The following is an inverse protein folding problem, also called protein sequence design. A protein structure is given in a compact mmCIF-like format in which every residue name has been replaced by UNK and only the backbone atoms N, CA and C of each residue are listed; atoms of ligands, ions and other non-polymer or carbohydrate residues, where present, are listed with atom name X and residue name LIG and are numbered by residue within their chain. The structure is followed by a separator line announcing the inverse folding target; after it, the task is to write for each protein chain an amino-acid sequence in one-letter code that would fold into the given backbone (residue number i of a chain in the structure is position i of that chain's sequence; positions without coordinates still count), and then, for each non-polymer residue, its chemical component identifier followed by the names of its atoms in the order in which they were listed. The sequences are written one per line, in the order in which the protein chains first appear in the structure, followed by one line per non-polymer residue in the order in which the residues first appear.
data_IF_424938290034
#
_entry.id   IF_424938290034
#
_cell.length_a   1.000
_cell.length_b   1.000
_cell.length_c   1.000
_cell.angle_alpha   90.00
_cell.angle_beta   90.00
_cell.angle_gamma   90.00
#
_symmetry.space_group_name_H-M   'P 1'
#
loop_
_entity.id
_entity.type
_entity.pdbx_description
1 polymer ?
#
# COMPACT_ATOMS: atom_id res chain seq x y z
N UNK A 1 78.21 7.26 -37.41
CA UNK A 1 78.14 7.46 -39.13
C UNK A 1 76.64 6.73 -39.02
N UNK A 2 76.16 8.26 -39.72
CA UNK A 2 75.31 8.29 -40.65
C UNK A 2 74.49 7.20 -41.19
N UNK A 3 73.26 6.89 -41.32
CA UNK A 3 72.05 7.06 -42.29
C UNK A 3 70.80 7.41 -42.15
N UNK A 4 69.91 7.43 -42.22
CA UNK A 4 69.15 9.09 -42.76
C UNK A 4 68.08 7.62 -43.37
N UNK A 5 66.48 8.43 -42.91
CA UNK A 5 65.91 8.49 -43.85
C UNK A 5 65.20 7.55 -44.67
N UNK A 6 63.77 7.10 -44.72
CA UNK A 6 62.88 6.94 -45.82
C UNK A 6 61.45 6.95 -45.68
N UNK A 7 61.04 7.98 -44.87
CA UNK A 7 59.59 8.38 -44.54
C UNK A 7 58.80 8.56 -46.14
N UNK A 8 57.80 7.45 -46.67
CA UNK A 8 56.86 7.83 -47.66
C UNK A 8 55.82 6.99 -47.93
N UNK A 9 54.72 7.44 -47.45
CA UNK A 9 53.93 7.02 -47.97
C UNK A 9 52.65 5.17 -48.06
N UNK A 10 51.75 5.54 -46.79
CA UNK A 10 50.32 4.81 -46.69
C UNK A 10 49.80 5.43 -45.79
N UNK A 11 48.96 6.48 -45.89
CA UNK A 11 48.20 7.24 -45.28
C UNK A 11 46.99 7.95 -45.94
N UNK A 12 46.08 7.33 -46.58
CA UNK A 12 45.23 7.45 -47.30
C UNK A 12 43.89 6.40 -48.12
N UNK A 13 43.90 5.45 -47.42
CA UNK A 13 42.57 4.44 -47.86
C UNK A 13 41.92 3.87 -46.73
N UNK A 14 42.68 3.89 -45.06
CA UNK A 14 41.91 3.65 -44.15
C UNK A 14 40.74 4.23 -43.50
N UNK A 15 40.79 5.40 -43.90
CA UNK A 15 39.50 6.41 -43.73
C UNK A 15 38.50 6.71 -44.03
N UNK A 16 37.93 5.63 -45.19
CA UNK A 16 36.87 5.37 -45.97
C UNK A 16 35.88 4.20 -45.73
N UNK A 17 36.89 3.36 -45.19
CA UNK A 17 36.08 2.21 -44.78
C UNK A 17 35.41 2.01 -43.16
N UNK A 18 36.11 2.76 -42.36
CA UNK A 18 35.22 2.80 -41.04
C UNK A 18 34.05 3.55 -41.29
N UNK A 19 33.65 4.82 -41.77
CA UNK A 19 32.66 5.64 -42.12
C UNK A 19 31.61 5.02 -42.48
N UNK A 20 31.39 3.89 -43.47
CA UNK A 20 30.82 3.25 -44.25
C UNK A 20 29.77 1.88 -43.37
N UNK A 21 31.00 1.13 -42.13
CA UNK A 21 30.61 0.22 -41.26
C UNK A 21 30.27 1.04 -40.05
N UNK A 22 30.10 2.14 -39.62
CA UNK A 22 29.59 2.73 -38.92
C UNK A 22 28.49 3.09 -39.32
N UNK A 23 28.11 3.68 -40.11
CA UNK A 23 26.67 3.67 -40.97
C UNK A 23 25.66 2.66 -41.26
N UNK A 24 26.70 1.47 -41.90
CA UNK A 24 25.51 0.37 -42.08
C UNK A 24 25.09 -0.25 -40.61
N UNK A 25 26.00 -0.18 -39.50
CA UNK A 25 25.46 -0.80 -38.08
C UNK A 25 24.69 0.76 -37.57
N UNK A 26 24.67 1.58 -37.43
CA UNK A 26 23.74 2.26 -37.66
C UNK A 26 22.92 2.73 -37.69
N UNK A 27 22.42 2.34 -39.18
CA UNK A 27 21.20 1.79 -39.99
C UNK A 27 20.83 0.68 -39.64
N UNK A 28 21.48 -0.47 -39.01
CA UNK A 28 20.71 -1.79 -38.96
C UNK A 28 20.36 -1.66 -37.49
N UNK A 29 20.65 -0.97 -36.48
CA UNK A 29 20.00 -0.59 -35.11
C UNK A 29 18.84 0.36 -35.19
N UNK A 30 19.01 1.47 -36.42
CA UNK A 30 17.97 2.16 -36.43
C UNK A 30 17.00 1.59 -37.06
N UNK A 31 17.04 0.43 -37.87
CA UNK A 31 15.83 -0.17 -38.68
C UNK A 31 15.60 -1.77 -37.91
N UNK A 32 15.50 -1.94 -36.71
CA UNK A 32 15.58 -2.82 -35.80
C UNK A 32 14.64 -2.13 -34.32
N UNK A 33 14.44 -0.65 -34.19
CA UNK A 33 13.70 0.03 -33.64
C UNK A 33 12.63 -0.26 -34.10
N UNK A 34 11.23 -1.16 -33.18
CA UNK A 34 9.80 -1.11 -33.57
C UNK A 34 9.27 0.52 -33.66
N UNK A 35 8.42 0.41 -34.72
CA UNK A 35 8.11 1.76 -35.08
C UNK A 35 7.56 2.56 -33.73
N UNK A 36 7.37 3.92 -33.43
CA UNK A 36 6.26 4.35 -32.02
C UNK A 36 4.94 3.53 -32.54
N UNK A 37 4.50 3.45 -33.72
CA UNK A 37 2.71 2.95 -33.90
C UNK A 37 3.24 1.03 -33.65
N UNK A 38 4.15 1.04 -33.52
CA UNK A 38 4.12 -0.28 -33.38
C UNK A 38 4.34 -0.74 -31.58
N UNK A 39 4.64 0.06 -31.32
CA UNK A 39 5.52 0.04 -29.61
C UNK A 39 3.68 0.81 -28.72
N UNK A 40 3.09 1.60 -29.46
CA UNK A 40 2.30 1.66 -29.01
C UNK A 40 0.83 0.59 -29.24
N UNK A 41 0.76 0.03 -29.80
CA UNK A 41 0.05 -1.16 -30.87
C UNK A 41 0.02 -2.19 -29.36
N UNK A 42 1.30 -2.52 -29.25
CA UNK A 42 2.23 -3.59 -28.32
C UNK A 42 1.60 -3.18 -26.68
N UNK A 43 2.07 -2.37 -26.17
CA UNK A 43 1.22 -1.73 -24.53
C UNK A 43 -0.35 -1.38 -25.08
N UNK A 44 -0.96 -1.13 -25.92
CA UNK A 44 -2.43 -1.26 -25.73
C UNK A 44 -3.00 -2.93 -25.96
N UNK A 45 -2.50 -3.57 -26.15
CA UNK A 45 -2.79 -4.80 -26.15
C UNK A 45 -2.44 -5.59 -25.23
N UNK A 46 -1.20 -5.03 -24.57
CA UNK A 46 -0.78 -5.65 -23.39
C UNK A 46 -1.83 -5.17 -22.02
N UNK A 47 -1.86 -4.13 -21.73
CA UNK A 47 -3.30 -3.31 -21.04
C UNK A 47 -4.22 -4.19 -21.09
N UNK A 48 -5.03 -4.29 -22.21
CA UNK A 48 -6.09 -5.17 -22.30
C UNK A 48 -5.63 -5.95 -22.26
N UNK A 49 -5.07 -6.97 -22.14
CA UNK A 49 -4.61 -8.59 -21.35
C UNK A 49 -4.87 -8.20 -19.54
N UNK A 50 -4.21 -7.51 -19.35
CA UNK A 50 -4.28 -7.12 -18.05
C UNK A 50 -5.34 -7.12 -17.23
N UNK A 51 -6.51 -5.92 -18.18
CA UNK A 51 -7.83 -5.45 -17.42
C UNK A 51 -8.46 -6.94 -18.09
N UNK A 52 -8.19 -8.31 -18.73
CA UNK A 52 -8.98 -9.18 -19.13
C UNK A 52 -8.81 -9.70 -18.20
N UNK A 53 -7.72 -10.15 -17.23
CA UNK A 53 -7.12 -10.91 -16.31
C UNK A 53 -7.89 -10.39 -14.97
N UNK A 54 -7.82 -8.69 -14.87
CA UNK A 54 -8.42 -7.79 -13.79
C UNK A 54 -10.03 -8.60 -13.39
N UNK A 55 -10.86 -8.28 -14.70
CA UNK A 55 -12.03 -8.79 -14.90
C UNK A 55 -12.48 -10.39 -14.60
N UNK A 56 -11.44 -11.52 -14.79
CA UNK A 56 -11.61 -12.82 -14.07
C UNK A 56 -12.06 -12.81 -12.80
N UNK A 57 -10.46 -12.04 -11.88
CA UNK A 57 -10.65 -12.22 -10.79
C UNK A 57 -11.98 -11.30 -10.52
N UNK A 58 -12.46 -10.81 -10.63
CA UNK A 58 -13.50 -9.51 -10.27
C UNK A 58 -14.66 -10.27 -10.20
N UNK A 59 -15.19 -10.78 -11.67
CA UNK A 59 -15.94 -11.86 -11.79
C UNK A 59 -16.15 -13.30 -10.92
N UNK A 60 -14.60 -13.31 -10.54
CA UNK A 60 -15.31 -14.53 -9.26
C UNK A 60 -15.03 -13.70 -8.11
N UNK A 61 -14.70 -13.00 -7.29
CA UNK A 61 -15.23 -11.63 -6.07
C UNK A 61 -16.68 -11.62 -6.09
N UNK A 62 -17.45 -11.05 -7.11
CA UNK A 62 -18.57 -10.29 -7.37
C UNK A 62 -19.67 -11.40 -7.46
N UNK A 63 -19.33 -12.36 -7.95
CA UNK A 63 -20.21 -13.65 -8.31
C UNK A 63 -20.64 -14.19 -6.60
N UNK A 64 -19.90 -13.72 -5.20
CA UNK A 64 -20.20 -14.23 -4.51
C UNK A 64 -19.90 -13.55 -3.27
N UNK A 65 -19.81 -12.27 -3.50
CA UNK A 65 -19.10 -11.13 -2.48
C UNK A 65 -20.26 -11.53 -1.21
N UNK A 66 -21.60 -11.33 -1.48
CA UNK A 66 -22.75 -11.86 -0.47
C UNK A 66 -21.77 -12.95 0.22
N UNK A 67 -21.29 -14.36 0.59
CA UNK A 67 -20.42 -15.23 1.12
C UNK A 67 -19.81 -14.47 2.01
N UNK A 68 -18.82 -13.29 1.83
CA UNK A 68 -17.93 -13.04 2.86
C UNK A 68 -18.44 -12.45 3.76
N UNK A 69 -17.15 -12.72 5.23
CA UNK A 69 -17.90 -11.59 6.35
C UNK A 69 -17.73 -10.13 5.65
N UNK A 70 -18.76 -9.50 6.52
CA UNK A 70 -18.90 -8.13 6.56
C UNK A 70 -17.50 -7.08 6.21
N UNK A 71 -16.63 -7.40 7.07
CA UNK A 71 -15.21 -7.13 7.01
C UNK A 71 -14.53 -7.46 5.77
N UNK A 72 -14.66 -8.26 5.11
CA UNK A 72 -13.81 -8.67 3.66
C UNK A 72 -14.70 -8.04 2.78
N UNK A 73 -16.06 -8.55 3.23
CA UNK A 73 -17.24 -7.45 2.12
C UNK A 73 -16.63 -5.93 1.81
N UNK A 74 -16.73 -5.24 3.13
CA UNK A 74 -16.22 -4.54 3.20
C UNK A 74 -14.66 -3.83 2.73
N UNK A 75 -13.89 -4.34 2.63
CA UNK A 75 -12.56 -3.84 2.31
C UNK A 75 -12.66 -4.25 0.68
N UNK A 76 -12.84 -5.61 0.11
CA UNK A 76 -13.79 -5.32 -1.16
C UNK A 76 -13.97 -3.82 -1.73
N UNK A 77 -15.39 -3.99 -1.38
CA UNK A 77 -16.14 -3.26 -2.08
C UNK A 77 -15.63 -1.20 -2.07
N UNK A 78 -15.06 -1.45 -0.88
CA UNK A 78 -14.39 -0.30 -0.40
C UNK A 78 -13.20 0.63 -1.62
N UNK A 79 -12.88 -0.46 -1.55
CA UNK A 79 -11.55 -0.04 -2.34
C UNK A 79 -11.95 -0.40 -4.10
N UNK A 80 -13.17 -1.00 -4.64
CA UNK A 80 -13.60 -1.31 -5.71
C UNK A 80 -14.27 0.31 -5.87
N UNK A 81 -15.07 0.69 -4.99
CA UNK A 81 -15.79 2.02 -5.16
C UNK A 81 -14.55 3.18 -5.33
N UNK A 82 -13.35 3.20 -4.48
CA UNK A 82 -12.58 4.39 -4.83
C UNK A 82 -11.70 4.17 -5.98
N UNK A 83 -11.72 2.81 -7.00
CA UNK A 83 -11.50 2.47 -8.05
C UNK A 83 -11.87 3.62 -8.85
N UNK A 84 -13.46 2.98 -8.86
CA UNK A 84 -14.31 3.11 -9.98
C UNK A 84 -15.33 4.05 -9.63
N UNK A 85 -15.64 4.75 -9.00
CA UNK A 85 -16.91 5.30 -8.43
C UNK A 85 -18.26 4.83 -8.55
N UNK A 86 -18.34 3.83 -9.23
CA UNK A 86 -19.53 2.20 -9.05
C UNK A 86 -20.62 2.25 -8.19
N UNK A 87 -21.80 2.96 -8.11
CA UNK A 87 -22.75 3.12 -6.87
C UNK A 87 -22.89 1.48 -6.51
N UNK A 88 -23.10 0.22 -7.16
CA UNK A 88 -23.16 -0.89 -6.30
C UNK A 88 -22.09 -1.08 -5.83
N UNK A 89 -21.41 -0.72 -5.21
CA UNK A 89 -20.34 -1.29 -4.00
C UNK A 89 -20.58 0.26 -2.70
N UNK A 90 -21.87 0.90 -2.68
CA UNK A 90 -22.21 1.69 -1.70
C UNK A 90 -22.52 1.09 -0.64
N UNK A 91 -23.33 -0.38 -0.89
CA UNK A 91 -23.54 -1.03 0.14
C UNK A 91 -22.39 -1.65 1.47
N UNK A 92 -21.10 -1.81 0.36
CA UNK A 92 -20.05 -2.10 1.22
C UNK A 92 -19.64 -0.89 1.64
N UNK A 93 -19.41 0.51 1.22
CA UNK A 93 -19.26 1.74 2.09
C UNK A 93 -19.96 1.80 3.23
N UNK A 94 -21.34 1.66 3.36
CA UNK A 94 -22.06 1.75 4.27
C UNK A 94 -21.92 0.74 5.28
N UNK A 95 -21.72 -0.42 4.91
CA UNK A 95 -20.91 -1.86 5.92
C UNK A 95 -19.83 -1.33 6.63
N UNK A 96 -19.07 -0.96 5.88
CA UNK A 96 -17.70 -0.44 6.35
C UNK A 96 -18.19 0.71 7.65
N UNK A 97 -18.49 1.40 7.42
CA UNK A 97 -19.22 3.11 8.35
C UNK A 97 -20.30 2.21 9.50
N UNK A 98 -21.18 1.14 9.56
CA UNK A 98 -21.17 0.84 10.54
C UNK A 98 -20.56 -0.41 11.19
N UNK A 99 -19.71 -0.54 10.33
CA UNK A 99 -18.63 -1.11 11.06
C UNK A 99 -17.96 -0.37 12.31
N UNK A 100 -17.13 0.98 11.64
CA UNK A 100 -16.57 1.98 12.20
C UNK A 100 -17.26 2.20 13.53
N UNK A 101 -18.65 2.88 13.54
CA UNK A 101 -19.30 3.07 14.11
C UNK A 101 -19.93 2.46 15.61
N UNK A 102 -19.71 0.72 15.20
CA UNK A 102 -19.58 0.03 16.29
C UNK A 102 -18.87 -0.50 16.89
N UNK A 103 -17.56 -0.13 16.31
CA UNK A 103 -16.49 -0.11 16.96
C UNK A 103 -16.17 1.21 18.29
N UNK A 104 -16.56 2.61 17.38
CA UNK A 104 -16.28 3.47 18.45
C UNK A 104 -17.41 3.69 19.37
N UNK A 105 -18.56 3.54 19.26
CA UNK A 105 -19.62 3.16 20.24
C UNK A 105 -19.51 2.23 21.16
N UNK A 106 -18.67 1.12 21.13
CA UNK A 106 -17.85 0.21 22.46
C UNK A 106 -16.72 0.87 22.52
N UNK A 107 -16.07 1.94 22.52
CA UNK A 107 -14.68 2.19 22.80
C UNK A 107 -15.28 3.34 23.74
N UNK A 108 -16.54 4.04 23.01
CA UNK A 108 -16.85 5.39 23.81
C UNK A 108 -17.60 5.19 25.03
N UNK A 109 -18.37 4.32 24.89
CA UNK A 109 -19.37 3.64 26.09
C UNK A 109 -18.72 2.60 26.96
N UNK A 110 -17.23 1.81 26.90
CA UNK A 110 -17.47 0.80 27.43
C UNK A 110 -15.98 1.03 28.12
N UNK A 111 -14.84 2.18 27.54
CA UNK A 111 -13.60 1.96 28.17
C UNK A 111 -13.24 3.43 28.48
N UNK A 112 -12.89 3.57 29.75
CA UNK A 112 -13.24 5.33 30.34
C UNK A 112 -11.96 5.31 30.43
N UNK A 113 -11.36 4.03 31.57
CA UNK A 113 -10.35 4.31 32.62
C UNK A 113 -8.72 3.27 32.15
N UNK A 114 -8.07 3.94 32.48
CA UNK A 114 -6.43 2.93 32.16
C UNK A 114 -6.41 1.82 32.07
N UNK A 115 -7.14 1.15 33.52
CA UNK A 115 -7.40 -0.36 33.63
C UNK A 115 -8.09 -0.89 32.64
N UNK A 116 -9.34 -0.30 32.68
CA UNK A 116 -10.06 -0.98 31.15
C UNK A 116 -9.26 -0.96 30.08
N UNK A 117 -8.57 0.10 29.85
CA UNK A 117 -7.50 -0.28 28.33
C UNK A 117 -6.70 -0.76 28.22
N UNK A 118 -6.31 -1.38 29.91
CA UNK A 118 -4.74 -2.30 29.69
C UNK A 118 -5.37 -3.98 29.49
N UNK A 119 -7.19 -3.94 30.07
CA UNK A 119 -7.68 -5.19 30.17
C UNK A 119 -8.09 -5.51 28.83
N UNK A 120 -8.70 -4.54 28.11
CA UNK A 120 -9.27 -4.64 26.17
C UNK A 120 -7.55 -5.41 25.38
N UNK A 121 -6.72 -4.48 25.64
CA UNK A 121 -5.61 -4.50 25.21
C UNK A 121 -4.78 -6.05 25.45
N UNK A 122 -4.60 -6.55 26.84
CA UNK A 122 -4.82 -7.98 27.46
C UNK A 122 -5.35 -8.82 26.46
N UNK A 123 -6.54 -9.05 26.45
CA UNK A 123 -7.61 -9.79 25.92
C UNK A 123 -7.60 -9.54 24.40
N UNK A 124 -6.49 -9.00 23.45
CA UNK A 124 -5.99 -8.46 21.97
C UNK A 124 -4.84 -9.49 21.80
N UNK A 125 -4.26 -9.08 22.74
CA UNK A 125 -2.90 -9.77 22.74
C UNK A 125 -3.01 -11.46 23.13
N UNK A 126 -4.05 -12.15 23.81
CA UNK A 126 -3.79 -13.39 23.54
C UNK A 126 -4.24 -14.21 22.45
N UNK A 127 -4.48 -13.41 21.76
CA UNK A 127 -5.02 -14.28 19.98
C UNK A 127 -3.82 -14.25 19.36
N UNK A 128 -2.43 -14.04 20.36
CA UNK A 128 -1.06 -14.14 19.35
C UNK A 128 -0.11 -15.55 20.89
N UNK A 129 -0.80 -15.53 21.60
CA UNK A 129 0.00 -16.42 22.66
C UNK A 129 -0.04 -17.88 21.94
N UNK A 130 -0.84 -18.62 21.28
CA UNK A 130 -0.88 -19.93 20.27
C UNK A 130 -0.44 -19.95 19.48
N UNK A 131 0.29 -18.57 18.79
CA UNK A 131 0.78 -18.36 17.40
C UNK A 131 2.47 -19.13 17.80
N UNK A 132 3.23 -19.75 16.38
CA UNK A 132 4.24 -20.13 16.88
C UNK A 132 5.21 -19.77 15.62
N UNK A 133 4.47 -18.83 14.52
CA UNK A 133 5.42 -18.29 13.11
C UNK A 133 5.94 -17.13 13.76
N UNK A 134 7.26 -16.54 13.43
CA UNK A 134 8.00 -15.70 13.53
C UNK A 134 7.87 -14.17 14.18
N UNK A 135 5.96 -13.92 13.27
CA UNK A 135 5.92 -12.73 13.45
C UNK A 135 4.71 -12.43 14.30
N UNK A 136 4.32 -14.14 14.50
CA UNK A 136 2.85 -13.50 16.00
C UNK A 136 4.15 -13.87 17.72
N UNK A 137 4.74 -14.12 17.07
CA UNK A 137 6.10 -14.49 18.51
C UNK A 137 7.00 -13.39 18.79
N UNK A 138 7.14 -12.53 17.46
CA UNK A 138 7.78 -11.18 17.98
C UNK A 138 6.57 -10.21 17.74
N UNK A 139 5.57 -10.25 17.88
CA UNK A 139 4.13 -9.59 18.07
C UNK A 139 3.90 -9.38 19.55
N UNK A 140 3.18 -10.62 20.12
CA UNK A 140 3.35 -10.98 21.45
C UNK A 140 4.65 -10.57 22.27
N UNK A 141 5.59 -11.12 21.74
CA UNK A 141 6.85 -10.41 22.88
C UNK A 141 7.21 -8.90 23.03
N UNK A 142 6.84 -8.27 21.94
CA UNK A 142 7.07 -6.65 21.79
C UNK A 142 5.78 -5.98 23.00
N UNK A 143 4.56 -6.43 22.29
CA UNK A 143 2.97 -5.56 22.41
C UNK A 143 2.75 -6.26 24.24
N UNK A 144 2.74 -7.20 24.67
CA UNK A 144 2.47 -7.94 26.66
C UNK A 144 3.51 -6.42 26.96
N UNK A 145 4.71 -5.69 26.91
CA UNK A 145 4.93 -4.56 27.34
C UNK A 145 4.35 -3.46 27.31
N UNK A 146 3.99 -3.20 25.79
CA UNK A 146 2.86 -1.78 25.79
C UNK A 146 1.73 -2.21 25.16
N UNK A 147 0.85 -2.87 25.94
CA UNK A 147 -0.78 -3.83 25.90
C UNK A 147 -1.50 -2.61 25.17
N UNK A 148 -1.29 -0.91 25.66
CA UNK A 148 -2.65 -0.18 24.96
C UNK A 148 -1.70 0.53 23.53
N UNK A 149 -1.08 -0.57 23.34
CA UNK A 149 -0.58 -0.46 21.56
C UNK A 149 -1.90 -0.78 20.71
N UNK A 150 -2.24 -1.86 21.12
CA UNK A 150 -3.41 -2.79 20.10
C UNK A 150 -4.99 -2.08 20.78
N UNK A 151 -5.18 -0.80 21.52
CA UNK A 151 -6.29 -0.29 22.02
C UNK A 151 -6.37 0.62 20.56
N UNK A 152 -5.05 1.62 21.13
CA UNK A 152 -5.00 2.92 20.44
C UNK A 152 -4.85 3.47 19.23
N UNK A 153 -3.79 2.33 18.82
CA UNK A 153 -3.00 2.07 17.37
C UNK A 153 -4.11 1.57 16.53
N UNK A 154 -4.47 0.01 16.84
CA UNK A 154 -4.79 -0.47 15.88
C UNK A 154 -6.54 -0.46 15.66
N UNK A 155 -7.42 0.03 17.09
CA UNK A 155 -8.58 0.11 17.33
C UNK A 155 -9.51 1.12 17.14
N UNK A 156 -8.71 2.32 18.03
CA UNK A 156 -9.16 3.60 18.18
C UNK A 156 -8.58 4.47 17.10
N UNK A 157 -7.59 4.45 16.98
CA UNK A 157 -6.80 5.64 16.36
C UNK A 157 -7.40 5.37 14.54
N UNK A 158 -7.21 3.54 14.36
CA UNK A 158 -7.84 3.73 13.07
C UNK A 158 -9.27 3.54 12.28
N UNK A 159 -10.18 3.54 13.49
CA UNK A 159 -11.60 3.77 13.18
C UNK A 159 -11.97 5.47 13.36
N UNK A 160 -11.36 6.11 14.27
CA UNK A 160 -11.19 7.47 13.68
C UNK A 160 -11.02 8.09 12.61
N UNK A 161 -9.84 7.65 12.17
CA UNK A 161 -9.31 7.86 11.22
C UNK A 161 -9.94 7.59 9.86
N UNK A 162 -10.66 6.58 10.37
CA UNK A 162 -11.66 5.77 8.41
C UNK A 162 -12.88 6.86 8.70
N UNK A 163 -13.47 6.85 9.87
CA UNK A 163 -14.96 7.72 9.90
C UNK A 163 -14.69 9.30 9.32
N UNK A 164 -12.98 9.89 9.55
CA UNK A 164 -12.70 11.22 9.02
C UNK A 164 -12.77 10.79 8.17
N UNK A 165 -12.31 10.17 6.98
CA UNK A 165 -12.09 9.83 5.53
C UNK A 165 -13.20 10.43 4.65
N UNK A 166 -14.85 9.45 5.77
CA UNK A 166 -15.43 10.10 5.25
C UNK A 166 -16.52 10.89 5.42
N UNK A 167 -15.95 12.30 6.03
CA UNK A 167 -16.13 13.66 6.28
C UNK A 167 -17.39 13.40 7.76
N UNK A 168 -16.95 12.32 8.94
CA UNK A 168 -17.73 11.88 9.99
C UNK A 168 -16.43 11.52 11.20
N UNK A 169 -17.76 11.43 12.26
CA UNK A 169 -16.86 11.78 13.38
C UNK A 169 -17.48 10.94 14.10
N UNK A 170 -17.23 10.52 15.97
CA UNK A 170 -18.16 9.83 16.62
C UNK A 170 -18.74 11.25 17.45
N UNK A 171 -20.12 11.40 17.70
CA UNK A 171 -20.70 11.92 18.69
C UNK A 171 -19.98 12.18 20.30
N UNK A 172 -18.90 11.51 20.53
CA UNK A 172 -17.80 11.87 21.15
C UNK A 172 -16.67 12.07 20.68
N UNK A 173 -16.03 12.57 19.85
CA UNK A 173 -15.53 12.21 19.09
C UNK A 173 -13.92 13.04 20.25
N UNK A 174 -14.20 13.91 20.72
CA UNK A 174 -13.43 15.02 22.07
C UNK A 174 -12.90 13.77 23.23
N UNK A 175 -13.98 13.15 23.97
CA UNK A 175 -14.03 12.25 24.35
C UNK A 175 -12.53 11.21 24.22
N UNK A 176 -12.80 10.83 22.79
CA UNK A 176 -12.10 9.50 22.44
C UNK A 176 -10.50 10.29 22.08
N UNK A 177 -10.25 11.61 21.41
CA UNK A 177 -9.10 12.18 22.10
C UNK A 177 -8.08 12.56 22.46
N UNK A 178 -9.11 12.53 23.69
CA UNK A 178 -8.63 13.39 24.94
C UNK A 178 -7.64 11.36 25.79
N UNK A 179 -8.45 10.70 24.98
CA UNK A 179 -7.75 9.75 25.55
C UNK A 179 -6.12 9.11 24.74
N UNK A 180 -6.39 9.49 23.49
CA UNK A 180 -4.80 9.53 22.64
C UNK A 180 -4.18 10.63 23.01
N UNK A 181 -4.52 11.41 23.61
CA UNK A 181 -3.77 12.50 23.97
C UNK A 181 -2.93 12.44 25.41
N UNK A 182 -3.24 11.45 26.14
CA UNK A 182 -2.27 10.94 27.12
C UNK A 182 -1.38 10.02 26.61
N UNK A 183 -1.40 9.73 25.72
CA UNK A 183 0.17 8.37 25.17
C UNK A 183 0.84 9.21 24.10
N UNK A 184 2.06 9.29 24.71
CA UNK A 184 3.30 9.83 23.35
C UNK A 184 3.48 8.99 22.11
N UNK A 185 2.98 9.09 21.40
CA UNK A 185 3.45 7.88 20.63
C UNK A 185 4.69 7.66 19.74
N UNK A 186 5.35 8.69 20.24
CA UNK A 186 6.98 8.78 20.09
C UNK A 186 7.26 7.49 20.86
N UNK A 187 6.87 6.73 21.87
CA UNK A 187 7.50 5.88 22.78
C UNK A 187 7.45 4.57 21.94
N UNK A 188 6.44 4.56 20.82
CA UNK A 188 6.00 3.47 20.03
C UNK A 188 6.79 3.06 18.50
N UNK A 189 7.27 4.53 17.85
CA UNK A 189 7.27 4.88 16.66
C UNK A 189 8.90 4.89 16.89
N UNK A 190 9.67 5.22 17.99
CA UNK A 190 10.90 5.29 18.07
C UNK A 190 11.82 4.21 18.39
N UNK A 191 10.77 2.68 19.08
CA UNK A 191 11.12 1.29 19.33
C UNK A 191 11.68 0.60 18.45
N UNK A 192 12.64 0.38 17.43
CA UNK A 192 12.91 -0.41 16.38
C UNK A 192 12.15 -1.85 16.69
N UNK A 193 12.33 -2.72 17.88
CA UNK A 193 11.39 -3.72 18.08
C UNK A 193 10.12 -3.58 18.02
N UNK A 194 9.44 -2.47 18.06
CA UNK A 194 8.27 -2.50 17.46
C UNK A 194 7.95 -2.09 16.13
N UNK A 195 8.86 -1.20 15.43
CA UNK A 195 8.99 -1.42 14.00
C UNK A 195 9.40 -2.97 13.45
N UNK A 196 9.84 -3.36 14.48
CA UNK A 196 9.96 -4.92 13.23
C UNK A 196 9.06 -6.11 13.41
N UNK A 197 8.04 -5.86 14.66
CA UNK A 197 7.15 -6.83 14.76
C UNK A 197 5.68 -5.84 13.78
N UNK A 198 5.89 -4.95 13.69
CA UNK A 198 4.19 -3.56 13.13
C UNK A 198 4.52 -2.69 12.00
N UNK A 199 5.66 -3.09 11.36
CA UNK A 199 6.21 -2.10 10.45
C UNK A 199 4.53 -1.31 9.97
N UNK A 200 4.31 -1.92 9.13
CA UNK A 200 3.19 -1.31 8.20
C UNK A 200 1.80 -0.59 9.40
N UNK A 201 1.51 -1.25 10.18
CA UNK A 201 0.07 -0.88 11.19
C UNK A 201 1.00 0.79 12.17
N UNK A 202 2.55 0.58 12.34
CA UNK A 202 2.56 1.88 12.53
C UNK A 202 2.91 2.74 11.46
N UNK A 203 3.29 1.96 10.44
CA UNK A 203 3.30 3.57 9.36
C UNK A 203 1.78 3.82 9.11
N UNK A 204 0.68 3.28 8.85
CA UNK A 204 -0.63 3.78 9.29
C UNK A 204 -0.77 4.70 10.15
N UNK A 205 -0.24 4.40 11.88
CA UNK A 205 -0.94 5.29 13.04
C UNK A 205 -0.54 6.17 12.84
N UNK A 206 1.04 6.85 12.56
CA UNK A 206 1.76 7.97 12.49
C UNK A 206 1.07 9.05 11.23
N UNK A 207 0.25 7.96 9.86
CA UNK A 207 -0.42 9.09 9.16
C UNK A 207 -1.62 9.21 9.38
N UNK A 208 -2.60 8.64 10.68
CA UNK A 208 -3.92 8.95 11.08
C UNK A 208 -3.68 9.90 11.92
N UNK A 209 -2.75 9.91 13.09
CA UNK A 209 -2.46 11.07 13.89
C UNK A 209 -2.40 12.33 13.00
N UNK A 210 -1.19 12.33 12.16
CA UNK A 210 -1.29 13.19 11.37
C UNK A 210 -2.57 14.17 10.45
N UNK A 211 -3.67 12.77 9.99
CA UNK A 211 -5.03 13.09 9.45
C UNK A 211 -5.74 13.89 10.29
N UNK A 212 -5.81 13.04 11.74
CA UNK A 212 -6.75 13.79 12.61
C UNK A 212 -6.41 14.96 13.48
N UNK A 213 -4.71 15.53 13.13
CA UNK A 213 -4.62 16.96 13.48
C UNK A 213 -4.08 16.69 14.93
N UNK A 214 -3.59 15.30 15.67
CA UNK A 214 -2.81 15.21 16.88
C UNK A 214 -1.54 15.10 16.90
N UNK A 215 -0.89 14.10 16.74
CA UNK A 215 0.34 14.27 16.92
C UNK A 215 1.29 14.02 15.54
N UNK A 216 2.14 14.90 15.04
CA UNK A 216 3.14 14.09 14.05
C UNK A 216 4.39 13.97 14.01
N UNK A 217 4.53 12.56 14.45
CA UNK A 217 5.63 11.63 14.56
C UNK A 217 5.98 10.56 12.93
N UNK A 218 5.98 11.35 12.13
CA UNK A 218 6.12 10.70 10.81
C UNK A 218 7.55 10.59 10.48
N UNK A 219 8.27 11.54 10.91
CA UNK A 219 9.86 11.63 10.57
C UNK A 219 10.45 10.69 11.30
N UNK A 220 9.84 11.01 12.72
CA UNK A 220 10.42 10.11 13.79
C UNK A 220 10.39 8.66 13.17
N UNK A 221 9.17 7.97 12.54
CA UNK A 221 8.74 6.86 12.68
C UNK A 221 9.56 6.49 11.42
N UNK A 222 9.73 7.18 10.23
CA UNK A 222 10.65 6.78 9.06
C UNK A 222 12.28 7.09 9.38
N UNK A 223 12.68 7.60 10.32
CA UNK A 223 13.97 7.80 10.71
C UNK A 223 14.24 6.23 11.75
N UNK A 224 13.48 5.73 12.38
CA UNK A 224 13.78 4.46 13.29
C UNK A 224 13.50 3.32 12.23
N UNK A 225 12.70 3.62 11.26
CA UNK A 225 12.51 2.53 10.65
C UNK A 225 13.70 2.16 9.59
N UNK A 226 14.29 3.27 9.03
CA UNK A 226 15.44 2.76 8.25
C UNK A 226 16.46 2.65 9.46
N UNK A 227 16.42 3.02 10.17
CA UNK A 227 17.68 2.05 11.14
C UNK A 227 17.05 1.05 11.73
N UNK A 228 16.17 0.59 11.71
CA UNK A 228 15.37 -0.98 12.01
C UNK A 228 15.64 -2.20 10.91
N UNK A 229 16.23 -0.95 9.64
CA UNK A 229 16.21 -2.21 8.50
C UNK A 229 17.05 -1.14 7.43
N UNK A 230 18.50 -1.37 7.87
CA UNK A 230 19.03 -1.27 6.54
C UNK A 230 19.38 -1.88 5.51
N UNK A 231 19.24 -1.75 4.48
CA UNK A 231 19.58 -2.15 3.11
C UNK A 231 20.46 -3.16 2.94
N UNK A 232 21.86 -2.81 3.76
CA UNK A 232 22.91 -3.73 3.62
C UNK A 232 22.82 -5.17 4.03
N UNK A 233 21.80 -5.02 5.11
CA UNK A 233 21.61 -6.20 6.03
C UNK A 233 20.31 -7.11 5.11
N UNK A 234 20.22 -6.91 4.38
CA UNK A 234 18.71 -7.72 3.62
C UNK A 234 19.26 -9.03 3.48
N UNK A 235 19.73 -9.36 2.87
CA UNK A 235 20.55 -10.66 2.96
C UNK A 235 20.13 -11.60 3.66
N UNK A 236 20.36 -11.22 4.76
CA UNK A 236 20.38 -11.55 6.20
C UNK A 236 19.12 -11.49 6.95
N UNK A 237 18.13 -10.75 6.60
CA UNK A 237 16.90 -11.24 6.76
C UNK A 237 16.04 -12.39 6.37
N UNK A 238 15.13 -12.36 7.06
CA UNK A 238 14.10 -13.91 7.27
C UNK A 238 13.33 -13.50 6.04
N UNK A 239 12.17 -14.59 5.33
CA UNK A 239 11.56 -14.30 4.32
C UNK A 239 10.35 -13.05 5.22
N UNK A 240 10.23 -13.36 6.37
CA UNK A 240 8.66 -12.99 6.94
C UNK A 240 9.87 -11.41 7.51
N UNK A 241 10.82 -11.19 7.98
CA UNK A 241 11.55 -9.45 7.71
C UNK A 241 11.67 -8.86 6.70
N UNK A 242 11.82 -9.71 5.99
CA UNK A 242 12.02 -9.30 4.68
C UNK A 242 11.09 -8.57 3.67
N UNK A 243 9.58 -9.49 3.75
CA UNK A 243 8.15 -8.88 3.71
C UNK A 243 7.65 -8.19 4.80
N UNK A 244 8.49 -7.61 5.98
CA UNK A 244 7.87 -6.71 6.95
C UNK A 244 8.70 -5.09 6.72
N UNK A 245 9.53 -5.16 6.12
CA UNK A 245 10.13 -4.03 5.27
C UNK A 245 9.49 -3.83 3.83
N UNK A 246 9.17 -4.45 3.15
CA UNK A 246 8.57 -4.21 2.50
C UNK A 246 6.96 -3.50 2.61
N UNK A 247 6.17 -4.64 3.45
CA UNK A 247 5.13 -3.74 4.34
C UNK A 247 5.40 -2.22 4.95
N UNK A 248 6.15 -2.35 5.30
CA UNK A 248 6.35 -0.88 6.13
C UNK A 248 6.13 0.20 5.25
N UNK A 249 7.02 -0.11 3.60
CA UNK A 249 7.84 0.94 3.06
C UNK A 249 6.56 1.10 2.14
N UNK A 250 5.08 -0.04 1.75
CA UNK A 250 4.48 0.34 0.77
C UNK A 250 3.43 0.65 1.82
N UNK A 251 3.16 0.80 2.98
CA UNK A 251 2.53 1.62 4.31
C UNK A 251 2.68 2.90 4.12
N UNK A 252 3.60 3.35 4.34
CA UNK A 252 4.05 4.53 4.17
C UNK A 252 3.42 5.39 3.08
N UNK A 253 3.83 5.22 2.00
CA UNK A 253 2.92 5.39 0.54
C UNK A 253 1.38 5.68 -0.03
N UNK A 254 0.82 4.47 1.48
CA UNK A 254 -0.46 3.94 1.16
C UNK A 254 -1.36 4.91 2.66
N UNK A 255 -0.26 5.18 3.67
CA UNK A 255 -0.95 6.25 4.85
C UNK A 255 -0.25 7.76 4.21
N UNK A 256 0.39 8.13 3.34
CA UNK A 256 0.22 9.61 2.78
C UNK A 256 -0.44 9.88 1.65
N UNK A 257 -0.83 8.83 0.95
CA UNK A 257 -2.19 8.98 -0.06
C UNK A 257 -3.91 8.92 0.70
N UNK A 258 -3.68 8.43 2.31
CA UNK A 258 -5.24 8.40 2.72
C UNK A 258 -5.62 7.13 1.98
N UNK A 259 -5.05 5.79 1.61
CA UNK A 259 -5.14 4.41 1.65
C UNK A 259 -6.22 5.03 -0.16
N UNK A 260 -5.05 5.73 -1.12
CA UNK A 260 -5.44 5.49 -2.91
C UNK A 260 -6.52 6.90 -2.89
N UNK A 261 -6.76 7.91 -2.28
CA UNK A 261 -7.28 9.16 -2.49
C UNK A 261 -6.60 10.29 -3.20
N UNK A 262 -5.11 10.36 -2.50
CA UNK A 262 -4.67 10.99 -3.14
C UNK A 262 -3.29 10.45 -4.15
N UNK A 263 -2.77 11.54 -5.17
CA UNK A 263 -1.49 11.58 -5.32
C UNK A 263 -0.56 11.76 -4.58
N UNK A 264 0.38 10.91 -4.31
CA UNK A 264 1.94 11.06 -3.43
C UNK A 264 2.98 11.68 -4.51
N UNK A 265 3.62 12.23 -4.08
CA UNK A 265 5.48 13.01 -4.36
C UNK A 265 6.57 12.01 -4.50
N UNK A 266 6.67 11.60 -5.37
CA UNK A 266 7.89 10.30 -5.52
C UNK A 266 9.24 11.21 -4.76
N UNK A 267 9.31 12.36 -5.24
CA UNK A 267 10.42 13.32 -4.47
C UNK A 267 10.54 13.26 -2.81
N UNK A 268 9.34 13.12 -2.70
CA UNK A 268 9.14 12.98 -0.88
C UNK A 268 9.82 11.80 -0.28
N UNK A 269 9.35 10.73 -1.06
CA UNK A 269 9.40 9.19 -0.66
C UNK A 269 10.49 8.65 -1.70
N UNK A 270 11.90 9.18 -2.14
CA UNK A 270 12.62 8.54 -3.32
C UNK A 270 13.34 7.80 -2.97
N UNK A 271 13.19 7.60 -1.47
CA UNK A 271 14.63 6.28 -1.08
C UNK A 271 13.79 5.03 -1.07
N UNK A 272 12.29 5.15 -1.34
CA UNK A 272 11.44 3.97 -1.43
C UNK A 272 11.47 3.44 -2.60
N UNK A 273 11.47 4.46 -3.60
CA UNK A 273 11.10 4.37 -5.16
C UNK A 273 12.01 4.08 -5.73
N UNK A 274 13.63 4.41 -5.56
CA UNK A 274 15.04 3.86 -5.77
C UNK A 274 15.06 2.66 -5.10
N UNK A 275 15.01 2.22 -3.90
CA UNK A 275 15.30 0.64 -3.07
C UNK A 275 14.15 -0.26 -4.20
N UNK A 276 12.80 -0.26 -4.44
CA UNK A 276 12.29 -0.67 -5.20
C UNK A 276 12.78 -0.87 -6.46
N UNK A 277 13.37 0.10 -7.33
CA UNK A 277 13.71 -0.01 -8.52
C UNK A 277 15.31 -0.65 -8.71
N UNK A 278 15.97 -0.43 -7.53
CA UNK A 278 16.73 -1.50 -7.01
C UNK A 278 17.02 -2.80 -7.16
N UNK A 279 15.94 -3.48 -6.73
CA UNK A 279 15.67 -4.21 -5.54
C UNK A 279 14.84 -5.45 -6.43
N UNK A 280 13.48 -4.65 -7.47
CA UNK A 280 12.68 -5.49 -7.86
C UNK A 280 12.85 -6.52 -8.22
N UNK A 281 13.98 -7.48 -8.48
CA UNK A 281 14.24 -8.40 -9.04
C UNK A 281 14.18 -9.97 -7.67
N UNK A 282 14.51 -8.86 -6.68
CA UNK A 282 14.54 -9.61 -5.30
C UNK A 282 13.31 -9.42 -4.52
N UNK A 283 12.68 -8.73 -4.84
CA UNK A 283 11.26 -8.70 -4.21
C UNK A 283 10.68 -9.60 -4.79
N UNK A 284 10.30 -9.78 -6.32
CA UNK A 284 9.45 -10.81 -6.91
C UNK A 284 9.81 -11.92 -6.26
N UNK A 285 11.34 -12.38 -6.51
CA UNK A 285 11.90 -13.48 -5.70
C UNK A 285 11.07 -13.58 -4.47
N UNK A 286 10.81 -13.17 -3.26
CA UNK A 286 10.82 -13.00 -1.80
C UNK A 286 9.75 -12.59 -1.66
N UNK A 287 9.05 -11.77 -1.93
CA UNK A 287 7.82 -11.15 -1.56
C UNK A 287 6.62 -12.17 -1.69
N UNK A 288 5.09 -12.32 -1.07
CA UNK A 288 4.38 -12.83 -1.48
C UNK A 288 3.22 -11.55 -2.71
N UNK A 289 2.37 -12.46 -3.01
CA UNK A 289 1.85 -11.53 -4.48
C UNK A 289 1.14 -10.43 -3.42
N UNK A 290 0.29 -10.53 -2.63
CA UNK A 290 -0.11 -9.23 -1.86
C UNK A 290 0.75 -7.84 -2.05
N UNK A 291 1.89 -8.55 -1.66
CA UNK A 291 3.51 -7.32 -1.35
C UNK A 291 3.80 -7.01 -2.64
N UNK A 292 3.90 -7.72 -3.55
CA UNK A 292 4.29 -7.35 -5.52
C UNK A 292 3.25 -6.31 -5.46
N UNK A 293 2.04 -6.84 -5.59
CA UNK A 293 0.77 -5.94 -5.84
C UNK A 293 0.76 -4.96 -5.24
N UNK A 294 0.92 -4.21 -4.24
CA UNK A 294 1.65 -3.27 -3.00
C UNK A 294 2.57 -2.41 -3.81
N UNK A 295 3.88 -3.12 -4.23
CA UNK A 295 4.93 -2.04 -4.69
C UNK A 295 4.02 -2.04 -6.01
N UNK A 296 3.85 -2.48 -7.01
CA UNK A 296 3.61 -1.38 -7.90
C UNK A 296 2.79 -0.57 -8.11
N UNK A 297 1.62 -0.67 -6.77
CA UNK A 297 0.57 0.05 -6.66
C UNK A 297 1.37 1.36 -6.18
N UNK A 298 2.25 1.32 -5.20
CA UNK A 298 2.99 2.78 -4.71
C UNK A 298 3.35 3.18 -5.85
N UNK A 299 3.81 2.78 -7.13
CA UNK A 299 4.25 3.53 -8.39
C UNK A 299 3.15 4.00 -9.27
N UNK A 300 1.98 3.52 -9.04
CA UNK A 300 0.90 3.82 -9.88
C UNK A 300 0.29 5.16 -8.84
N UNK A 301 0.34 5.07 -7.42
CA UNK A 301 -0.10 6.23 -6.74
C UNK A 301 0.88 7.53 -7.04
N UNK A 302 2.25 6.81 -7.45
CA UNK A 302 2.79 8.58 -7.73
C UNK A 302 2.74 9.00 -9.03
N UNK A 303 1.68 8.61 -9.91
CA UNK A 303 1.79 8.57 -11.14
C UNK A 303 2.72 8.08 -12.29
N UNK A 304 3.62 6.96 -11.95
CA UNK A 304 5.04 6.83 -12.53
C UNK A 304 3.94 5.10 -13.38
N UNK A 305 3.16 5.13 -14.10
CA UNK A 305 2.35 4.23 -14.72
C UNK A 305 3.74 3.63 -15.89
N UNK A 306 4.56 4.24 -16.03
CA UNK A 306 5.44 3.73 -17.38
C UNK A 306 7.01 3.32 -16.42
N UNK A 307 7.00 3.63 -15.26
CA UNK A 307 7.96 2.64 -14.57
C UNK A 307 8.18 1.21 -14.93
N UNK A 308 9.22 0.60 -15.34
CA UNK A 308 9.41 -0.56 -15.34
C UNK A 308 8.89 -2.10 -13.93
N UNK A 309 9.02 -1.16 -12.84
CA UNK A 309 8.51 -2.02 -11.72
C UNK A 309 7.19 -2.35 -11.63
N UNK A 310 6.31 -1.00 -12.19
CA UNK A 310 4.98 -1.34 -13.21
C UNK A 310 4.51 -2.74 -13.94
N UNK A 311 5.38 -2.65 -14.62
CA UNK A 311 5.46 -3.68 -16.08
C UNK A 311 5.85 -4.81 -15.11
N UNK A 312 6.71 -5.27 -14.23
CA UNK A 312 7.39 -6.24 -13.78
C UNK A 312 6.21 -6.92 -12.53
N UNK A 313 6.27 -5.98 -11.45
CA UNK A 313 5.08 -6.44 -11.08
C UNK A 313 3.73 -6.97 -11.50
N UNK A 314 3.35 -6.41 -12.64
CA UNK A 314 1.59 -6.53 -13.40
C UNK A 314 2.31 -7.80 -13.90
N UNK A 315 3.18 -8.50 -14.70
CA UNK A 315 3.51 -9.54 -15.46
C UNK A 315 3.59 -10.84 -14.05
N UNK A 316 4.30 -10.28 -13.17
CA UNK A 316 4.43 -11.55 -11.98
C UNK A 316 2.62 -11.23 -11.69
N UNK A 317 2.17 -10.66 -11.04
CA UNK A 317 0.92 -10.99 -10.29
C UNK A 317 -0.26 -12.17 -11.57
N UNK A 318 0.23 -11.34 -13.17
CA UNK A 318 -0.65 -11.88 -13.75
C UNK A 318 -0.53 -13.65 -14.34
N UNK A 319 0.95 -13.67 -14.26
CA UNK A 319 1.50 -15.25 -13.87
C UNK A 319 1.04 -16.10 -12.07
N UNK A 320 0.32 -15.63 -11.37
CA UNK A 320 0.04 -16.08 -10.05
C UNK A 320 -1.26 -16.76 -10.39
N UNK A 321 -2.27 -15.97 -11.27
CA UNK A 321 -3.82 -16.57 -11.38
C UNK A 321 -4.13 -18.10 -11.98
N UNK A 322 -4.61 -18.48 -10.93
CA UNK A 322 -5.38 -19.84 -11.52
C UNK A 322 -6.30 -19.80 -12.41
N UNK A 323 -6.16 -19.95 -13.76
CA UNK A 323 -7.29 -19.69 -14.70
C UNK A 323 -8.36 -20.79 -14.62
N UNK A 324 -8.21 -21.67 -14.12
CA UNK A 324 -9.59 -22.51 -13.70
C UNK A 324 -10.52 -21.68 -12.65
N UNK A 325 -9.70 -21.53 -11.42
CA UNK A 325 -10.38 -20.94 -10.31
C UNK A 325 -10.80 -18.89 -10.46
N UNK A 326 -9.96 -18.86 -11.39
CA UNK A 326 -9.76 -17.24 -11.78
C UNK A 326 -9.64 -16.49 -10.70
N UNK A 327 -8.49 -16.72 -10.06
CA UNK A 327 -8.28 -16.57 -8.61
C UNK A 327 -6.60 -16.41 -7.90
N UNK A 328 -6.08 -15.74 -7.45
CA UNK A 328 -4.81 -16.00 -6.92
C UNK A 328 -5.47 -16.61 -5.59
N UNK A 329 -4.27 -17.90 -5.55
CA UNK A 329 -4.88 -18.64 -4.50
C UNK A 329 -4.18 -17.65 -2.89
N UNK A 330 -4.84 -18.33 -1.89
CA UNK A 330 -4.65 -17.67 -0.49
C UNK A 330 -3.47 -18.17 -0.29
N UNK A 331 -2.92 -17.67 0.71
CA UNK A 331 -1.44 -17.86 1.40
C UNK A 331 -1.14 -18.97 1.82
N UNK A 332 -1.94 -20.26 2.14
CA UNK A 332 -1.97 -21.45 2.31
C UNK A 332 -2.20 -22.41 0.82
N UNK A 333 -2.42 -22.07 -0.15
CA UNK A 333 -2.58 -22.29 -1.59
C UNK A 333 -3.80 -23.20 -1.98
N UNK A 334 -4.70 -22.16 -0.57
CA UNK A 334 -6.40 -22.77 -1.06
C UNK A 334 -6.88 -21.66 -1.58
N UNK A 335 -7.97 -22.05 -2.39
CA UNK A 335 -8.93 -20.85 -3.00
C UNK A 335 -10.22 -20.06 -2.18
N UNK A 336 -9.99 -20.29 -1.01
CA UNK A 336 -11.04 -19.80 -0.62
C UNK A 336 -11.22 -18.43 -0.33
N UNK A 337 -11.98 -18.02 -0.42
CA UNK A 337 -12.60 -16.02 -1.04
C UNK A 337 -12.20 -15.58 0.33
N UNK A 338 -12.45 -15.74 1.12
CA UNK A 338 -11.96 -14.75 2.20
C UNK A 338 -10.51 -14.36 2.89
N UNK A 339 -9.68 -15.59 2.47
CA UNK A 339 -8.50 -15.56 2.87
C UNK A 339 -7.65 -15.14 1.96
N UNK A 340 -7.98 -15.40 0.61
CA UNK A 340 -7.65 -14.88 -0.35
C UNK A 340 -7.97 -13.34 -0.97
N UNK A 341 -8.96 -12.64 0.01
CA UNK A 341 -9.68 -11.07 -0.43
C UNK A 341 -8.65 -10.26 -0.62
N UNK A 342 -8.30 -10.32 0.26
CA UNK A 342 -6.87 -9.05 0.22
C UNK A 342 -5.83 -9.26 -1.00
N UNK A 343 -5.30 -10.14 -1.50
CA UNK A 343 -4.31 -9.92 -2.40
C UNK A 343 -5.04 -10.16 -3.97
N UNK A 344 -6.62 -10.54 -3.92
CA UNK A 344 -6.92 -10.86 -4.89
C UNK A 344 -7.78 -9.07 -5.26
N UNK A 345 -7.88 -8.06 -4.77
CA UNK A 345 -8.34 -7.13 -4.78
C UNK A 345 -6.84 -6.21 -5.09
N UNK A 346 -6.23 -6.02 -4.47
CA UNK A 346 -5.05 -6.07 -4.75
C UNK A 346 -4.48 -6.21 -6.16
N UNK A 347 -4.27 -7.29 -6.39
CA UNK A 347 -4.09 -7.89 -7.83
C UNK A 347 -5.16 -7.40 -9.01
N UNK A 348 -6.48 -7.12 -8.72
CA UNK A 348 -7.47 -6.26 -9.55
C UNK A 348 -6.93 -4.89 -9.50
N UNK A 349 -6.44 -4.14 -8.85
CA UNK A 349 -6.27 -2.53 -8.85
C UNK A 349 -4.58 -2.60 -9.40
N UNK A 350 -3.81 -3.61 -9.54
CA UNK A 350 -2.81 -2.59 -10.14
C UNK A 350 -2.48 -3.59 -11.30
N UNK A 351 -3.88 -4.13 -12.47
CA UNK A 351 -3.60 -5.04 -13.22
C UNK A 351 -4.71 -4.30 -13.91
N UNK A 352 -5.89 -3.49 -13.48
CA UNK A 352 -7.00 -2.17 -14.16
C UNK A 352 -6.88 -1.29 -13.62
N UNK A 353 -5.91 -0.70 -13.01
CA UNK A 353 -5.66 0.37 -12.52
C UNK A 353 -6.30 1.57 -13.46
N UNK A 354 -7.17 2.70 -12.01
CA UNK A 354 -8.09 3.55 -12.98
C UNK A 354 -7.59 5.16 -12.86
N UNK A 355 -7.12 5.39 -11.26
CA UNK A 355 -6.54 6.75 -11.05
C UNK A 355 -7.08 6.67 -9.59
N UNK A 356 -6.48 7.36 -9.04
CA UNK A 356 -7.16 7.70 -7.28
C UNK A 356 -8.16 8.58 -6.95
N UNK A 357 -9.17 8.35 -6.59
CA UNK A 357 -10.16 9.56 -6.16
C UNK A 357 -10.05 9.34 -4.44
N UNK A 358 -10.94 10.49 -4.29
CA UNK A 358 -11.57 11.10 -2.88
C UNK A 358 -12.34 9.88 -2.30
N UNK A 359 -12.10 9.15 -1.01
CA UNK A 359 -12.86 8.72 -0.42
C UNK A 359 -14.54 8.87 -0.78
N UNK A 360 -15.49 8.62 -0.70
CA UNK A 360 -16.58 9.12 -0.64
C UNK A 360 -17.56 9.63 0.45
N UNK A 361 -17.21 11.32 0.64
CA UNK A 361 -17.75 11.99 1.97
C UNK A 361 -19.35 12.12 1.86
N UNK A 362 -19.59 12.60 3.22
CA UNK A 362 -20.56 13.13 3.35
C UNK A 362 -21.15 14.30 2.31
N UNK A 363 -20.52 15.19 2.06
CA UNK A 363 -20.66 15.99 1.37
C UNK A 363 -20.63 15.95 -0.39
N UNK A 364 -19.66 14.82 -0.53
CA UNK A 364 -19.70 14.68 -1.69
C UNK A 364 -20.50 13.58 -2.13
N UNK A 365 -21.10 12.73 -1.35
CA UNK A 365 -22.22 11.57 -1.98
C UNK A 365 -22.96 11.36 -0.81
N UNK A 366 -23.57 12.53 -0.23
CA UNK A 366 -25.05 12.68 0.32
C UNK A 366 -25.79 11.46 0.14
N UNK A 367 -25.91 10.44 -1.03
CA UNK A 367 -27.06 9.71 -1.18
C UNK A 367 -26.73 8.14 -0.54
N UNK A 368 -25.09 8.01 -0.68
CA UNK A 368 -24.83 6.94 0.34
C UNK A 368 -24.47 7.02 2.13
N UNK A 369 -24.68 8.90 2.18
CA UNK A 369 -25.02 8.57 4.04
C UNK A 369 -25.89 9.55 4.15
N UNK A 370 -26.71 9.14 3.72
CA UNK A 370 -28.54 9.66 4.03
C UNK A 370 -29.19 9.35 5.46
N UNK A 371 -28.38 7.98 5.50
CA UNK A 371 -28.71 7.13 7.42
C UNK A 371 -27.57 7.51 7.75
N UNK A 372 -27.14 7.63 8.59
CA UNK A 372 -25.79 7.12 9.32
C UNK A 372 -25.97 6.25 10.34
N UNK A 373 -25.25 5.66 10.45
CA UNK A 373 -25.35 4.47 11.71
C UNK A 373 -24.93 5.13 13.14
N UNK A 374 -25.92 4.73 14.42
CA UNK A 374 -25.64 5.20 15.67
C UNK A 374 -24.60 5.56 16.00
N UNK A 375 -24.39 6.76 16.44
CA UNK A 375 -22.99 6.96 17.14
C UNK A 375 -22.27 8.11 15.92
N UNK A 376 -21.94 8.03 14.97
CA UNK A 376 -21.53 8.44 13.92
C UNK A 376 -22.56 10.07 13.53
N UNK A 377 -21.83 10.91 13.43
CA UNK A 377 -22.54 12.89 13.14
C UNK A 377 -21.60 12.95 12.16
N UNK A 378 -22.04 14.28 11.27
CA UNK A 378 -21.19 15.03 10.45
C UNK A 378 -20.15 15.46 11.47
N UNK A 379 -18.85 15.52 10.94
CA UNK A 379 -17.37 16.02 10.90
C UNK A 379 -18.18 18.15 10.86
N UNK A 380 -18.05 18.74 11.37
CA UNK A 380 -18.06 20.41 11.47
C UNK A 380 -16.88 21.03 10.67
N UNK A 381 -17.41 21.63 9.39
CA UNK A 381 -15.76 21.99 8.72
C UNK A 381 -15.28 22.79 10.23
N UNK A 382 -14.16 22.51 10.20
CA UNK A 382 -13.09 23.12 10.97
C UNK A 382 -13.08 24.38 10.31
N UNK A 383 -13.59 25.77 10.83
CA UNK A 383 -13.39 26.81 10.42
C UNK A 383 -11.92 27.27 9.95
N UNK A 384 -11.76 27.41 8.95
CA UNK A 384 -10.31 28.07 8.53
C UNK A 384 -10.12 29.46 9.28
N UNK A 385 -9.27 29.43 9.87
CA UNK A 385 -8.98 30.82 10.92
C UNK A 385 -7.83 31.20 10.07
N UNK A 386 -8.40 32.39 9.30
CA UNK A 386 -7.86 32.84 8.22
C UNK A 386 -7.18 33.84 9.15
N UNK A 387 -5.80 33.83 10.13
CA UNK A 387 -4.89 34.55 10.75
C UNK A 387 -4.12 35.15 9.35
N UNK A 388 -4.38 36.43 8.96
CA UNK A 388 -3.72 37.43 8.59
C UNK A 388 -2.25 37.49 9.17
#
# INVERSE_FOLDING_TARGET
MKLTTLLGGIALTASLAFGAYANESLNAIESNRPSVDNELTQKSALNRHYKEAADVIKNTYESQLYTLPAFKEGHYGLRMYRQTLDDKYSAAVWSDMARVANKLNRLSNEVHTLEQIVLYSEKRITSYTDETDERSVRRYNITKHMPEYLYLGVDLLGSMARANEYGLEHKNDEKLREIIRRYDFSNYVSNQDMVKAWAAQLANQVYWLRQLGEQDVVDEFVTTFKAAYPDATDKKLSQQQYGNKLYGMTHIIFGDSEYYQHQVSEQEHQWIYDYFRDNIDTILLRAKEDVIAEVGLTFLLAGLEDDPVVEKTRQAILASIDKEKGMIPSVTGDFDLQYGEHRNVLAIMLLDWQKVNEAPTYLGHPEVFSNLPYGLVMNEPQAISNSQ
#
